data_IF_253518337380
#
_entry.id   IF_253518337380
#
_cell.length_a   1.000
_cell.length_b   1.000
_cell.length_c   1.000
_cell.angle_alpha   90.00
_cell.angle_beta   90.00
_cell.angle_gamma   90.00
#
_symmetry.space_group_name_H-M   'P 1'
#
loop_
_entity.id
_entity.type
_entity.pdbx_description
1 polymer ?
#
# COMPACT_ATOMS: atom_id res chain seq x y z
N UNK A 1 -26.48 3.38 34.28
CA UNK A 1 -24.67 2.44 33.65
C UNK A 1 -24.87 2.63 32.02
N UNK A 2 -24.11 3.20 31.50
CA UNK A 2 -23.91 3.22 30.32
C UNK A 2 -23.18 1.45 30.18
N UNK A 3 -23.36 0.63 28.86
CA UNK A 3 -23.01 -0.65 28.92
C UNK A 3 -21.44 -0.65 27.92
N UNK A 4 -20.81 -0.74 28.34
CA UNK A 4 -19.47 -0.95 27.78
C UNK A 4 -19.40 -2.30 26.63
N UNK A 5 -20.45 -1.62 25.87
CA UNK A 5 -20.28 -3.02 24.63
C UNK A 5 -19.56 -1.67 23.36
N UNK A 6 -17.49 -1.21 24.13
CA UNK A 6 -16.73 -0.92 22.52
C UNK A 6 -17.08 -2.08 21.97
N UNK A 7 -18.07 -2.78 20.87
CA UNK A 7 -17.74 -3.65 20.02
C UNK A 7 -16.90 -3.26 19.57
N UNK A 8 -15.38 -3.96 19.84
CA UNK A 8 -14.17 -4.27 18.89
C UNK A 8 -14.71 -5.10 18.01
N UNK A 9 -15.54 -4.49 16.75
CA UNK A 9 -16.17 -5.74 15.88
C UNK A 9 -15.45 -4.75 14.70
N UNK A 10 -15.77 -6.09 13.83
CA UNK A 10 -15.24 -6.03 12.37
C UNK A 10 -13.60 -5.88 12.68
N UNK A 11 -12.91 -6.44 12.87
CA UNK A 11 -11.44 -6.19 12.66
C UNK A 11 -11.55 -7.01 11.08
N UNK A 12 -12.02 -6.09 10.00
CA UNK A 12 -11.56 -6.20 8.89
C UNK A 12 -10.96 -5.39 8.03
N UNK A 13 -9.63 -5.02 9.14
CA UNK A 13 -8.45 -4.25 8.50
C UNK A 13 -8.27 -3.84 6.70
N UNK A 14 -9.23 -3.31 6.07
CA UNK A 14 -8.50 -2.89 4.65
C UNK A 14 -7.30 -2.17 4.94
N UNK A 15 -5.95 -2.87 4.67
CA UNK A 15 -4.70 -2.70 4.20
C UNK A 15 -4.79 -1.44 2.83
N UNK A 16 -4.86 -2.04 1.99
CA UNK A 16 -4.79 -1.20 0.56
C UNK A 16 -5.66 -2.01 -0.67
N UNK A 17 -6.14 -1.06 -1.61
CA UNK A 17 -6.02 -2.08 -2.79
C UNK A 17 -5.36 -1.74 -4.03
N UNK A 18 -5.42 -2.67 -4.75
CA UNK A 18 -4.43 -2.75 -6.32
C UNK A 18 -5.45 -2.76 -7.05
N UNK A 19 -4.81 -2.03 -8.03
CA UNK A 19 -5.54 -2.38 -9.49
C UNK A 19 -4.63 -3.46 -10.87
N UNK A 20 -4.53 -4.72 -10.60
CA UNK A 20 -4.26 -5.39 -11.63
C UNK A 20 -4.94 -6.33 -12.30
N UNK A 21 -4.37 -5.87 -13.63
CA UNK A 21 -5.04 -6.57 -15.04
C UNK A 21 -6.72 -5.70 -14.79
N UNK A 22 -7.08 -4.68 -14.90
CA UNK A 22 -8.81 -4.39 -14.61
C UNK A 22 -9.43 -4.87 -13.47
N UNK A 23 -8.72 -5.59 -12.16
CA UNK A 23 -9.53 -6.11 -11.49
C UNK A 23 -9.03 -5.43 -10.08
N UNK A 24 -9.94 -4.86 -9.21
CA UNK A 24 -9.60 -4.78 -7.73
C UNK A 24 -9.39 -5.12 -6.78
N UNK A 25 -8.15 -6.02 -6.45
CA UNK A 25 -7.71 -6.39 -5.40
C UNK A 25 -7.52 -5.86 -4.07
N UNK A 26 -8.51 -5.81 -3.11
CA UNK A 26 -8.28 -5.42 -1.98
C UNK A 26 -7.76 -6.45 -0.58
N UNK A 27 -6.46 -5.99 -0.36
CA UNK A 27 -5.50 -6.34 0.82
C UNK A 27 -6.65 -6.29 2.34
N UNK A 28 -6.41 -7.38 3.15
CA UNK A 28 -7.14 -6.83 4.21
C UNK A 28 -6.17 -7.25 5.28
N UNK A 29 -6.43 -7.05 6.82
CA UNK A 29 -5.48 -8.10 7.52
C UNK A 29 -6.91 -7.89 8.33
N UNK A 30 -7.17 -9.40 9.17
CA UNK A 30 -7.99 -9.46 10.41
C UNK A 30 -7.22 -9.57 11.80
N UNK A 31 -8.29 -9.75 13.28
CA UNK A 31 -7.62 -9.64 13.97
C UNK A 31 -6.66 -10.05 14.39
N UNK A 32 -6.41 -11.50 14.23
CA UNK A 32 -5.61 -12.54 14.00
C UNK A 32 -3.80 -12.78 13.30
N UNK A 33 -4.16 -11.15 12.48
CA UNK A 33 -2.70 -11.17 11.48
C UNK A 33 -2.74 -12.00 10.16
N UNK A 34 -3.64 -12.68 10.00
CA UNK A 34 -3.82 -13.38 8.27
C UNK A 34 -3.87 -11.78 7.60
N UNK A 35 -3.05 -12.05 6.40
CA UNK A 35 -3.44 -11.13 5.40
C UNK A 35 -4.50 -12.04 4.33
N UNK A 36 -5.70 -11.41 4.21
CA UNK A 36 -7.08 -11.49 3.16
C UNK A 36 -6.91 -10.47 1.97
N UNK A 37 -6.75 -11.08 0.85
CA UNK A 37 -7.28 -10.77 -0.59
C UNK A 37 -8.45 -10.93 -0.57
N UNK A 38 -9.19 -9.82 -0.58
CA UNK A 38 -10.53 -9.88 -1.58
C UNK A 38 -10.74 -9.46 -3.14
N UNK A 39 -11.40 -10.24 -4.08
CA UNK A 39 -11.05 -9.65 -5.05
C UNK A 39 -12.80 -9.11 -5.21
N UNK A 40 -12.85 -8.37 -6.15
CA UNK A 40 -14.33 -7.79 -6.85
C UNK A 40 -14.20 -8.56 -8.07
N UNK A 41 -15.46 -9.99 -8.73
CA UNK A 41 -15.48 -10.52 -9.62
C UNK A 41 -16.44 -9.73 -10.64
N UNK A 42 -16.43 -9.99 -11.66
CA UNK A 42 -17.04 -9.27 -12.73
C UNK A 42 -18.83 -8.98 -12.61
N UNK A 43 -19.30 -10.22 -11.33
CA UNK A 43 -20.90 -10.06 -10.91
C UNK A 43 -21.27 -9.36 -9.75
N UNK A 44 -19.91 -9.01 -9.76
CA UNK A 44 -19.65 -7.50 -8.29
C UNK A 44 -19.97 -8.39 -6.65
N UNK A 45 -19.42 -9.61 -6.86
CA UNK A 45 -19.19 -10.13 -5.43
C UNK A 45 -17.75 -10.21 -5.06
N UNK A 46 -17.30 -10.00 -3.78
CA UNK A 46 -16.04 -10.22 -3.19
C UNK A 46 -15.81 -11.76 -3.17
N UNK A 47 -14.47 -11.88 -3.92
CA UNK A 47 -14.24 -13.61 -3.49
C UNK A 47 -12.82 -12.68 -2.54
N UNK A 48 -12.89 -13.68 -1.48
CA UNK A 48 -11.89 -13.05 -0.12
C UNK A 48 -11.01 -14.76 -0.17
N UNK A 49 -9.59 -14.57 0.03
CA UNK A 49 -8.58 -15.69 0.21
C UNK A 49 -7.02 -15.26 1.17
N UNK A 50 -7.05 -16.38 1.99
CA UNK A 50 -6.30 -15.45 2.53
C UNK A 50 -4.81 -16.23 2.10
N UNK A 51 -4.16 -14.87 1.56
CA UNK A 51 -2.90 -15.36 0.92
C UNK A 51 -1.40 -14.82 1.81
N UNK A 52 -1.58 -15.05 3.82
CA UNK A 52 -0.31 -14.93 4.20
C UNK A 52 -1.09 -14.37 5.53
N UNK A 53 0.29 -13.79 5.99
CA UNK A 53 0.24 -13.28 7.61
C UNK A 53 1.05 -12.53 7.80
N UNK A 54 0.83 -11.33 8.87
CA UNK A 54 1.62 -10.06 9.00
C UNK A 54 3.41 -10.80 9.20
N UNK A 55 3.51 -11.28 9.82
CA UNK A 55 4.19 -12.09 10.82
C UNK A 55 5.33 -12.20 9.26
N UNK A 56 4.58 -13.21 8.28
CA UNK A 56 5.52 -14.20 8.02
C UNK A 56 6.10 -13.37 5.84
N UNK A 57 4.96 -12.16 5.89
CA UNK A 57 4.89 -11.66 4.93
C UNK A 57 5.63 -10.41 4.89
N UNK A 58 5.24 -9.82 5.75
CA UNK A 58 5.51 -8.45 6.30
C UNK A 58 6.96 -8.33 6.62
N UNK A 59 7.40 -7.25 6.17
CA UNK A 59 8.56 -6.97 7.54
C UNK A 59 8.74 -6.03 8.47
N UNK A 60 9.25 -5.72 9.87
CA UNK A 60 8.98 -5.10 10.86
C UNK A 60 9.89 -3.67 10.33
N UNK A 61 10.09 -2.73 10.46
CA UNK A 61 10.60 -1.78 9.77
C UNK A 61 11.62 -1.21 11.34
N UNK A 62 11.33 -1.46 12.31
CA UNK A 62 11.89 -1.35 13.48
C UNK A 62 11.00 0.03 14.57
N UNK A 63 10.12 0.89 13.44
CA UNK A 63 9.21 2.06 13.75
C UNK A 63 8.26 1.30 14.49
N UNK A 64 8.14 1.87 16.12
CA UNK A 64 6.88 1.53 16.94
C UNK A 64 6.68 2.83 17.57
N UNK A 65 5.23 3.19 17.59
CA UNK A 65 4.92 4.51 18.05
C UNK A 65 3.60 3.36 19.37
N UNK A 66 4.05 4.14 20.57
CA UNK A 66 2.79 4.03 21.67
C UNK A 66 1.55 4.90 21.93
N UNK A 67 0.47 4.69 21.34
CA UNK A 67 -0.69 5.39 21.09
C UNK A 67 -1.18 5.36 22.20
N UNK A 68 -0.77 4.84 23.66
CA UNK A 68 -1.29 4.79 25.09
C UNK A 68 -2.00 3.57 24.89
N UNK A 69 -2.68 3.81 26.08
CA UNK A 69 -4.19 3.25 26.83
C UNK A 69 -3.70 1.41 26.41
N UNK A 70 -2.70 0.91 26.52
CA UNK A 70 -1.90 -0.08 25.81
C UNK A 70 -1.91 -0.51 24.42
N UNK A 71 -2.70 0.40 23.49
CA UNK A 71 -2.05 0.69 22.19
C UNK A 71 -0.58 0.43 21.25
N UNK A 72 0.20 -0.17 21.00
CA UNK A 72 1.36 -0.28 20.20
C UNK A 72 0.67 -0.17 19.13
N UNK A 73 1.38 0.93 17.86
CA UNK A 73 1.70 0.73 16.54
C UNK A 73 2.71 0.65 16.35
N UNK A 74 3.09 -0.63 15.24
CA UNK A 74 4.04 -1.12 14.80
C UNK A 74 4.41 -0.51 13.01
N UNK A 75 5.34 -0.53 12.63
CA UNK A 75 5.29 -0.30 11.15
C UNK A 75 6.01 -1.42 10.26
N UNK A 76 5.64 -1.95 9.45
CA UNK A 76 5.70 -3.17 8.72
C UNK A 76 5.78 -2.66 7.44
N UNK A 77 6.78 -3.42 6.18
CA UNK A 77 6.69 -3.26 4.74
C UNK A 77 6.24 -4.28 4.25
N UNK A 78 5.34 -3.97 3.33
CA UNK A 78 4.67 -5.19 2.49
C UNK A 78 4.72 -4.93 1.17
N UNK A 79 5.66 -5.75 0.61
CA UNK A 79 6.28 -5.72 -0.81
C UNK A 79 5.50 -5.78 -1.70
N UNK A 80 3.90 -6.36 -1.94
CA UNK A 80 3.26 -6.52 -3.02
C UNK A 80 2.78 -5.47 -3.18
N UNK A 81 2.19 -4.67 -2.02
CA UNK A 81 1.73 -3.22 -1.96
C UNK A 81 2.76 -2.10 -2.29
N UNK A 82 4.41 -2.56 -2.43
CA UNK A 82 5.19 -1.33 -1.97
C UNK A 82 4.87 -0.67 -1.33
N UNK A 83 4.46 -0.87 0.27
CA UNK A 83 4.40 -0.11 0.69
C UNK A 83 4.25 -0.55 2.41
N UNK A 84 4.20 1.27 3.40
CA UNK A 84 4.35 0.64 4.55
C UNK A 84 3.29 0.65 5.41
N UNK A 85 2.60 -0.24 6.28
CA UNK A 85 1.47 -0.16 7.01
C UNK A 85 1.73 -0.88 8.47
N UNK A 86 1.37 0.49 8.78
CA UNK A 86 1.02 0.91 10.50
C UNK A 86 -0.08 -0.27 10.86
N UNK A 87 0.49 -1.05 11.98
CA UNK A 87 -0.72 -2.20 12.51
C UNK A 87 -0.45 -1.70 13.90
N UNK A 88 -1.78 -1.57 14.35
CA UNK A 88 -1.76 -1.07 15.77
C UNK A 88 -2.29 -2.06 16.67
N UNK A 89 -1.74 -2.74 17.77
CA UNK A 89 -2.02 -4.05 18.90
C UNK A 89 -2.44 -3.34 19.89
N UNK A 90 -2.92 -4.13 20.64
CA UNK A 90 -3.44 -3.78 21.80
C UNK A 90 -2.35 -4.80 22.94
N UNK A 91 -2.45 -4.55 24.20
CA UNK A 91 -1.57 -4.94 25.02
C UNK A 91 -2.10 -6.65 25.02
N UNK A 92 -2.85 -7.85 24.61
CA UNK A 92 -2.80 -8.89 24.46
C UNK A 92 -2.55 -8.76 23.30
N UNK A 93 -1.73 -8.37 22.14
CA UNK A 93 -1.12 -8.51 20.97
C UNK A 93 -1.94 -8.94 19.82
N UNK A 94 -3.27 -8.39 19.90
CA UNK A 94 -4.39 -8.53 18.76
C UNK A 94 -4.12 -7.02 18.30
N UNK A 95 -4.42 -7.56 16.75
CA UNK A 95 -4.53 -6.12 15.67
C UNK A 95 -6.25 -5.84 16.45
N UNK A 96 -5.96 -3.77 16.57
CA UNK A 96 -7.19 -3.34 16.87
C UNK A 96 -6.97 -2.37 15.71
N UNK A 97 -8.37 -2.07 14.80
CA UNK A 97 -8.73 -1.30 14.32
C UNK A 97 -8.08 -0.67 13.10
N UNK A 98 -8.39 -0.30 12.03
CA UNK A 98 -7.70 0.00 10.53
C UNK A 98 -6.78 -0.18 10.34
N UNK A 99 -5.71 -0.92 9.59
CA UNK A 99 -4.27 -1.01 9.76
C UNK A 99 -4.39 0.75 8.78
N UNK A 100 -3.31 0.84 8.77
CA UNK A 100 -2.99 2.38 7.82
C UNK A 100 -1.99 1.80 7.05
N UNK A 101 -2.36 2.22 5.65
CA UNK A 101 -1.27 2.62 4.59
C UNK A 101 -0.76 3.67 4.54
N UNK A 102 0.37 3.71 4.59
CA UNK A 102 1.71 5.47 4.57
C UNK A 102 2.38 4.13 3.32
N UNK A 103 1.45 5.23 1.60
CA UNK A 103 2.76 4.89 0.97
C UNK A 103 3.95 5.10 1.15
N UNK A 104 4.71 4.04 0.82
CA UNK A 104 6.18 3.97 0.50
C UNK A 104 6.21 5.20 -0.63
N UNK A 105 7.00 5.89 -0.65
CA UNK A 105 6.80 7.11 -1.65
C UNK A 105 8.29 6.47 -2.74
N UNK A 106 7.33 5.85 -3.33
CA UNK A 106 8.28 5.50 -4.54
C UNK A 106 8.01 6.50 -5.53
N UNK A 107 9.15 7.06 -5.99
CA UNK A 107 9.37 8.01 -7.16
C UNK A 107 8.58 7.87 -8.06
N UNK A 108 7.98 8.70 -8.78
CA UNK A 108 7.32 8.72 -10.02
C UNK A 108 7.42 7.89 -11.30
N UNK A 109 6.74 7.02 -11.34
CA UNK A 109 6.25 6.38 -12.77
C UNK A 109 5.87 7.61 -13.36
N UNK A 110 7.17 7.85 -14.10
CA UNK A 110 6.85 9.01 -15.03
C UNK A 110 5.78 8.37 -16.19
N UNK A 111 4.68 8.54 -16.47
CA UNK A 111 3.55 8.27 -17.46
C UNK A 111 4.82 9.01 -18.83
N UNK A 112 5.65 8.38 -19.41
CA UNK A 112 5.87 8.26 -20.92
C UNK A 112 4.51 8.90 -21.37
N UNK A 113 4.21 9.79 -21.87
CA UNK A 113 3.10 9.75 -22.67
C UNK A 113 3.65 9.43 -23.70
N UNK A 114 2.33 8.63 -24.56
CA UNK A 114 2.33 7.94 -25.75
C UNK A 114 1.80 9.41 -27.05
N UNK A 115 2.57 10.45 -27.15
CA UNK A 115 1.83 11.13 -27.94
C UNK A 115 2.27 10.62 -29.56
N UNK A 116 1.48 9.28 -30.14
CA UNK A 116 1.75 9.82 -31.41
C UNK A 116 1.35 10.63 -32.27
N UNK A 117 2.45 11.31 -32.69
CA UNK A 117 2.58 12.10 -33.59
C UNK A 117 4.01 12.48 -34.08
N UNK A 118 3.73 12.04 -35.88
CA UNK A 118 5.05 12.02 -36.99
C UNK A 118 6.03 13.17 -36.83
N UNK A 119 7.33 13.02 -36.77
CA UNK A 119 8.53 14.22 -36.88
C UNK A 119 8.36 14.03 -38.83
N UNK A 120 8.06 15.23 -39.49
CA UNK A 120 8.34 15.39 -40.69
C UNK A 120 9.71 15.68 -40.93
N UNK A 121 10.87 15.14 -41.44
CA UNK A 121 11.53 15.52 -41.31
C UNK A 121 12.38 17.09 -42.41
N UNK A 122 12.78 17.83 -42.24
CA UNK A 122 13.14 19.03 -42.60
C UNK A 122 14.38 19.71 -42.16
N UNK A 123 15.35 19.32 -43.48
CA UNK A 123 17.28 20.03 -43.28
C UNK A 123 17.48 21.29 -43.29
N UNK A 124 18.33 21.62 -42.38
CA UNK A 124 18.90 22.22 -42.85
C UNK A 124 20.61 22.73 -41.91
N UNK A 125 21.46 21.82 -42.44
CA UNK A 125 23.09 22.46 -42.32
C UNK A 125 23.56 23.32 -41.27
N UNK A 126 24.63 23.07 -40.55
CA UNK A 126 26.40 23.71 -40.30
C UNK A 126 26.40 24.66 -38.96
N UNK A 127 27.31 24.34 -38.66
CA UNK A 127 28.52 24.75 -38.17
C UNK A 127 28.41 25.48 -36.77
N UNK A 128 29.04 25.50 -35.98
CA UNK A 128 30.57 24.51 -35.88
C UNK A 128 31.16 25.46 -34.23
N UNK A 129 31.62 24.53 -33.69
CA UNK A 129 33.01 24.89 -32.11
C UNK A 129 33.26 26.45 -31.94
N UNK A 130 33.06 26.55 -30.56
CA UNK A 130 34.57 26.71 -29.87
C UNK A 130 34.25 26.95 -28.36
N UNK A 131 34.94 26.04 -27.96
CA UNK A 131 35.56 26.01 -26.35
C UNK A 131 36.06 27.42 -25.64
N UNK A 132 36.05 28.40 -24.78
CA UNK A 132 36.53 27.83 -23.41
C UNK A 132 36.64 29.69 -22.98
N UNK A 133 36.26 28.88 -21.60
CA UNK A 133 36.45 29.96 -20.47
C UNK A 133 38.05 30.33 -19.98
N UNK A 134 38.05 31.28 -19.52
CA UNK A 134 39.57 32.13 -19.12
C UNK A 134 40.74 32.52 -20.11
#
# INVERSE_FOLDING_TARGET
>A
RKQVDTVIGAVDGLLGSITQGGTLLNFVVDSLGNIVQSVTNTAGQAVDSIVGNYLNNMTFTGVTSSLGNGLTQKQYSYSPLNALVNIVFNAAGQIVGQPSVVKQTSTASSTTASATATPVSLTTTSAATTTSAS
#
